data_IF_489413188828
#
_entry.id   IF_489413188828
#
_cell.length_a   1.000
_cell.length_b   1.000
_cell.length_c   1.000
_cell.angle_alpha   90.00
_cell.angle_beta   90.00
_cell.angle_gamma   90.00
#
_symmetry.space_group_name_H-M   'P 1'
#
loop_
_entity.id
_entity.type
_entity.pdbx_description
1 polymer ?
#
# COMPACT_ATOMS: atom_id res chain seq x y z
N UNK A 1 48.65 61.24 -62.61
CA UNK A 1 47.59 59.62 -62.54
C UNK A 1 47.46 59.08 -63.75
N UNK A 2 47.70 57.77 -64.04
CA UNK A 2 47.25 57.61 -65.43
C UNK A 2 45.41 56.88 -64.70
N UNK A 3 44.70 56.57 -65.80
CA UNK A 3 43.41 55.77 -65.40
C UNK A 3 43.25 54.64 -64.45
N UNK A 4 44.98 53.61 -65.76
CA UNK A 4 44.79 52.55 -65.22
C UNK A 4 45.02 52.01 -63.29
N UNK A 5 45.76 52.92 -63.12
CA UNK A 5 45.87 53.14 -61.60
C UNK A 5 45.21 53.47 -60.52
N UNK A 6 44.26 54.26 -61.01
CA UNK A 6 42.69 54.67 -60.44
C UNK A 6 42.08 53.52 -60.75
N UNK A 7 42.08 52.72 -61.62
CA UNK A 7 41.04 51.35 -61.43
C UNK A 7 41.78 50.19 -60.71
N UNK A 8 43.00 49.92 -60.67
CA UNK A 8 43.43 49.18 -59.85
C UNK A 8 43.32 49.39 -58.17
N UNK A 9 43.52 50.88 -57.89
CA UNK A 9 43.50 51.15 -56.74
C UNK A 9 41.66 50.82 -55.68
N UNK A 10 40.82 51.05 -56.73
CA UNK A 10 39.50 50.92 -56.74
C UNK A 10 38.96 49.65 -56.83
N UNK A 11 39.42 48.32 -57.30
CA UNK A 11 39.49 47.14 -57.57
C UNK A 11 40.16 46.59 -56.48
N UNK A 12 41.77 46.85 -55.48
CA UNK A 12 41.94 46.70 -54.57
C UNK A 12 41.32 47.03 -52.89
N UNK A 13 40.37 48.15 -53.24
CA UNK A 13 39.53 49.23 -52.41
C UNK A 13 38.35 47.87 -52.36
N UNK A 14 37.70 47.56 -53.38
CA UNK A 14 36.76 47.10 -52.99
C UNK A 14 36.74 45.78 -52.71
N UNK A 15 37.84 45.02 -52.89
CA UNK A 15 38.30 43.35 -52.54
C UNK A 15 38.65 43.34 -50.85
N UNK A 16 39.03 44.84 -50.17
CA UNK A 16 39.31 45.09 -49.22
C UNK A 16 37.70 45.13 -48.41
N UNK A 17 37.29 45.60 -49.02
CA UNK A 17 35.69 45.70 -48.39
C UNK A 17 34.89 44.27 -48.64
N UNK A 18 35.35 43.68 -49.33
CA UNK A 18 34.44 42.57 -49.67
C UNK A 18 35.00 41.70 -48.26
N UNK A 19 36.56 41.40 -48.54
CA UNK A 19 37.16 40.51 -47.38
C UNK A 19 37.03 41.29 -45.94
N UNK A 20 36.50 41.88 -45.70
CA UNK A 20 36.09 43.27 -44.20
C UNK A 20 34.57 42.72 -44.13
N UNK A 21 33.51 42.94 -45.10
CA UNK A 21 32.36 42.11 -44.98
C UNK A 21 32.24 40.76 -44.90
N UNK A 22 33.05 39.87 -44.88
CA UNK A 22 33.16 38.36 -44.75
C UNK A 22 33.05 38.22 -43.51
N UNK A 23 34.96 39.45 -43.00
CA UNK A 23 34.84 38.79 -41.69
C UNK A 23 34.16 39.18 -40.78
N UNK A 24 32.96 40.19 -40.91
CA UNK A 24 32.23 40.76 -39.77
C UNK A 24 31.14 39.60 -39.82
N UNK A 25 30.81 39.26 -40.93
CA UNK A 25 29.81 37.88 -41.16
C UNK A 25 30.17 36.65 -40.14
N UNK A 26 31.24 36.27 -40.53
CA UNK A 26 32.07 34.86 -39.37
C UNK A 26 32.16 35.78 -38.01
N UNK A 27 32.13 36.96 -37.54
CA UNK A 27 32.53 37.26 -36.19
C UNK A 27 31.04 37.06 -36.10
N UNK A 28 30.14 37.81 -36.38
CA UNK A 28 28.73 37.93 -36.50
C UNK A 28 27.69 36.24 -35.76
N UNK A 29 28.55 35.75 -37.13
CA UNK A 29 27.90 34.28 -37.13
C UNK A 29 28.17 33.20 -35.35
N UNK A 30 29.52 33.82 -35.01
CA UNK A 30 30.34 33.10 -33.98
C UNK A 30 29.64 33.32 -32.88
N UNK A 31 29.02 35.03 -32.51
CA UNK A 31 28.34 35.66 -31.67
C UNK A 31 27.10 35.05 -30.95
N UNK A 32 26.41 34.85 -32.49
CA UNK A 32 25.10 34.63 -32.31
C UNK A 32 24.77 32.67 -32.03
N UNK A 33 26.05 32.32 -32.53
CA UNK A 33 26.36 30.77 -31.87
C UNK A 33 26.54 30.57 -30.43
N UNK A 34 27.64 31.58 -29.93
CA UNK A 34 27.72 31.77 -28.12
C UNK A 34 27.21 31.74 -28.07
N UNK A 35 26.11 32.82 -27.69
CA UNK A 35 25.24 33.33 -27.58
C UNK A 35 24.17 31.97 -27.40
N UNK A 36 23.31 31.61 -28.00
CA UNK A 36 22.10 31.12 -28.29
C UNK A 36 22.91 29.48 -27.68
N UNK A 37 24.29 28.77 -27.50
CA UNK A 37 24.80 27.66 -26.67
C UNK A 37 24.47 27.82 -25.48
N UNK A 38 25.16 29.30 -24.95
CA UNK A 38 24.77 29.81 -23.73
C UNK A 38 23.46 29.66 -22.97
N UNK A 39 22.59 30.47 -23.70
CA UNK A 39 20.98 30.40 -23.72
C UNK A 39 20.52 28.97 -22.88
N UNK A 40 21.01 27.77 -24.39
CA UNK A 40 20.97 26.98 -24.13
C UNK A 40 20.89 25.92 -23.06
N UNK A 41 22.31 26.09 -22.52
CA UNK A 41 22.52 25.52 -21.43
C UNK A 41 21.92 25.73 -20.19
N UNK A 42 21.90 27.82 -20.17
CA UNK A 42 21.00 27.78 -18.73
C UNK A 42 19.60 27.37 -18.77
N UNK A 43 18.81 27.03 -20.07
CA UNK A 43 17.58 26.66 -20.07
C UNK A 43 17.73 25.28 -19.48
N UNK A 44 18.28 24.63 -19.90
CA UNK A 44 18.76 23.17 -19.22
C UNK A 44 19.00 23.16 -18.00
N UNK A 45 19.74 24.12 -17.52
CA UNK A 45 19.93 23.98 -16.24
C UNK A 45 18.65 24.33 -15.44
N UNK A 46 17.75 25.24 -15.65
CA UNK A 46 16.61 25.99 -14.96
C UNK A 46 16.21 24.53 -15.17
N UNK A 47 15.50 24.22 -16.47
CA UNK A 47 14.61 23.09 -16.66
C UNK A 47 14.83 21.63 -15.56
N UNK A 48 16.18 21.14 -15.70
CA UNK A 48 16.16 20.27 -14.77
C UNK A 48 16.52 20.54 -13.14
N UNK A 49 16.81 21.49 -13.06
CA UNK A 49 16.48 21.97 -11.46
C UNK A 49 15.15 21.93 -10.98
N UNK A 50 13.81 22.57 -11.91
CA UNK A 50 12.53 22.80 -11.66
C UNK A 50 12.18 21.43 -11.43
N UNK A 51 12.63 20.00 -12.65
CA UNK A 51 11.82 19.13 -12.67
C UNK A 51 12.59 18.08 -11.43
N UNK A 52 13.90 18.43 -10.84
CA UNK A 52 14.28 17.50 -9.60
C UNK A 52 13.25 18.31 -8.06
N UNK A 53 13.25 19.50 -8.42
CA UNK A 53 12.49 20.20 -7.42
C UNK A 53 10.97 19.25 -7.07
N UNK A 54 10.61 19.30 -8.35
CA UNK A 54 8.99 18.72 -8.79
C UNK A 54 8.44 17.50 -8.15
N UNK A 55 9.82 16.57 -8.40
CA UNK A 55 9.81 15.32 -8.10
C UNK A 55 10.57 14.79 -6.51
N UNK A 56 11.71 15.48 -5.75
CA UNK A 56 11.44 15.85 -4.49
C UNK A 56 10.58 16.27 -3.52
N UNK A 57 9.70 17.32 -4.53
CA UNK A 57 8.16 17.46 -3.51
C UNK A 57 7.51 16.56 -3.72
N UNK A 58 7.02 15.94 -4.89
CA UNK A 58 6.12 14.95 -5.04
C UNK A 58 6.77 13.85 -4.42
N UNK A 59 7.91 13.42 -4.15
CA UNK A 59 7.84 12.11 -3.12
C UNK A 59 7.71 12.02 -1.68
N UNK A 60 8.14 13.56 -1.48
CA UNK A 60 8.23 13.92 -0.01
C UNK A 60 6.42 13.84 0.28
N UNK A 61 5.64 14.35 -0.28
CA UNK A 61 3.85 14.69 -0.04
C UNK A 61 3.66 13.03 -0.27
N UNK A 62 4.04 12.55 -1.18
CA UNK A 62 3.28 10.85 -1.17
C UNK A 62 3.79 10.51 -0.25
N UNK A 63 5.03 10.26 0.30
CA UNK A 63 5.68 9.82 1.37
C UNK A 63 5.08 9.73 2.79
N UNK A 64 4.44 11.19 2.97
CA UNK A 64 3.76 12.10 3.98
C UNK A 64 1.98 11.27 4.14
N UNK A 65 1.66 11.62 2.97
CA UNK A 65 0.45 10.56 2.94
C UNK A 65 0.18 9.41 2.89
N UNK A 66 1.13 8.52 2.40
CA UNK A 66 1.15 7.32 2.55
C UNK A 66 1.08 6.93 4.29
N UNK A 67 2.32 7.28 4.87
CA UNK A 67 2.33 7.80 6.25
C UNK A 67 1.35 7.76 7.19
N UNK A 68 0.34 8.86 6.96
CA UNK A 68 -0.50 9.11 7.75
C UNK A 68 -1.77 8.14 7.05
N UNK A 69 -1.88 7.82 6.17
CA UNK A 69 -2.99 6.86 5.41
C UNK A 69 -2.36 5.55 6.52
N UNK A 70 -1.27 4.61 6.52
CA UNK A 70 -1.00 4.08 7.06
C UNK A 70 -1.37 4.50 8.99
N UNK A 71 -0.88 5.20 9.20
CA UNK A 71 -1.20 5.14 10.52
C UNK A 71 -3.10 5.65 10.87
N UNK A 72 -3.43 6.01 10.24
CA UNK A 72 -5.08 6.01 10.88
C UNK A 72 -5.48 4.52 9.61
N UNK A 73 -4.49 3.67 8.90
CA UNK A 73 -5.20 2.26 9.04
C UNK A 73 -5.09 1.44 10.02
N UNK A 74 -3.68 1.52 10.92
CA UNK A 74 -3.49 0.72 11.89
C UNK A 74 -4.61 1.25 13.07
N UNK A 75 -4.77 2.27 12.98
CA UNK A 75 -5.41 3.05 14.08
C UNK A 75 -7.19 2.22 14.17
N UNK A 76 -7.41 2.63 12.99
CA UNK A 76 -8.87 1.94 12.29
C UNK A 76 -8.70 0.39 12.86
N UNK A 77 -7.69 -0.48 12.52
CA UNK A 77 -7.56 -1.89 12.33
C UNK A 77 -7.70 -2.17 13.92
N UNK A 78 -6.83 -1.38 14.95
CA UNK A 78 -6.38 -1.77 16.12
C UNK A 78 -7.84 -0.93 17.29
N UNK A 79 -8.72 -0.67 16.85
CA UNK A 79 -9.77 0.27 17.19
C UNK A 79 -11.02 -0.69 16.94
N UNK A 80 -11.25 -1.62 15.67
CA UNK A 80 -12.01 -1.86 14.84
C UNK A 80 -11.22 -3.13 14.49
N UNK A 81 -10.77 -4.22 15.42
CA UNK A 81 -10.54 -5.54 14.58
C UNK A 81 -11.38 -6.13 13.94
N UNK A 82 -10.77 -6.30 12.62
CA UNK A 82 -11.53 -7.27 10.98
C UNK A 82 -11.90 -8.38 11.78
N UNK A 83 -11.47 -8.82 13.15
CA UNK A 83 -11.85 -10.43 13.22
C UNK A 83 -11.94 -10.24 14.95
N UNK A 84 -13.51 -10.75 15.41
CA UNK A 84 -13.54 -11.65 16.51
C UNK A 84 -12.89 -12.68 16.97
N UNK A 85 -12.62 -12.98 18.39
CA UNK A 85 -12.15 -14.04 18.85
C UNK A 85 -12.85 -14.41 19.92
N UNK A 86 -12.98 -15.70 20.31
CA UNK A 86 -13.41 -15.83 21.79
C UNK A 86 -12.64 -17.31 21.87
N UNK A 87 -12.38 -17.40 23.41
CA UNK A 87 -11.67 -18.88 23.51
C UNK A 87 -12.55 -19.02 25.92
N UNK A 88 -12.77 -20.06 25.28
CA UNK A 88 -13.04 -20.67 27.01
C UNK A 88 -12.70 -22.31 27.48
N UNK A 89 -13.20 -22.17 28.55
CA UNK A 89 -13.12 -24.16 29.00
C UNK A 89 -14.48 -24.08 29.25
N UNK A 90 -15.66 -25.57 28.76
CA UNK A 90 -17.01 -25.89 29.20
C UNK A 90 -16.77 -27.04 28.88
N UNK A 91 -17.82 -27.52 29.79
CA UNK A 91 -18.23 -28.75 29.51
C UNK A 91 -19.25 -28.86 29.17
N UNK A 92 -19.10 -29.69 28.08
CA UNK A 92 -20.50 -30.36 26.33
C UNK A 92 -21.72 -30.42 27.77
N UNK A 93 -22.69 -30.71 27.35
CA UNK A 93 -24.00 -31.18 27.91
C UNK A 93 -24.69 -32.35 27.05
N UNK A 94 -25.58 -33.07 27.57
CA UNK A 94 -25.94 -34.37 27.17
C UNK A 94 -25.96 -34.50 25.63
N UNK A 95 -26.21 -33.48 25.45
CA UNK A 95 -26.44 -33.39 23.49
C UNK A 95 -24.82 -33.46 23.07
N UNK A 96 -23.61 -32.90 24.03
CA UNK A 96 -22.56 -32.83 23.45
C UNK A 96 -22.48 -31.48 22.92
N UNK A 97 -23.19 -30.68 23.61
CA UNK A 97 -23.41 -29.18 22.94
C UNK A 97 -22.30 -28.04 23.78
N UNK A 98 -22.04 -27.10 23.46
CA UNK A 98 -21.46 -26.26 24.01
C UNK A 98 -22.16 -24.72 23.84
N UNK A 99 -23.01 -23.73 24.79
CA UNK A 99 -23.67 -22.74 24.33
C UNK A 99 -22.74 -21.85 25.21
N UNK A 100 -22.77 -21.04 23.56
CA UNK A 100 -21.82 -19.87 23.51
C UNK A 100 -22.74 -18.57 24.13
N UNK A 101 -22.38 -17.53 25.39
CA UNK A 101 -23.17 -16.93 25.83
C UNK A 101 -23.06 -15.30 25.08
N UNK A 102 -24.10 -14.76 24.74
CA UNK A 102 -24.34 -13.17 24.28
C UNK A 102 -23.29 -12.21 24.62
N UNK A 103 -22.67 -12.40 25.93
CA UNK A 103 -22.25 -11.57 26.43
C UNK A 103 -20.59 -11.95 25.22
N UNK A 104 -20.34 -12.31 24.73
CA UNK A 104 -18.77 -12.65 24.40
C UNK A 104 -19.22 -11.34 22.77
N UNK A 105 -18.13 -10.58 22.93
CA UNK A 105 -18.49 -9.52 21.81
C UNK A 105 -18.42 -9.70 20.76
N UNK A 106 -19.46 -9.25 19.76
CA UNK A 106 -19.76 -9.62 18.50
C UNK A 106 -19.99 -11.16 18.30
N UNK A 107 -20.93 -11.73 18.54
CA UNK A 107 -21.28 -13.03 18.59
C UNK A 107 -22.45 -12.62 18.03
N UNK A 108 -23.24 -11.72 18.00
CA UNK A 108 -24.53 -11.30 17.48
C UNK A 108 -24.06 -11.34 15.69
N UNK A 109 -22.46 -10.93 15.72
CA UNK A 109 -22.25 -11.27 13.87
C UNK A 109 -21.45 -11.73 13.51
N UNK A 110 -21.98 -13.18 14.53
CA UNK A 110 -21.01 -14.58 14.11
C UNK A 110 -21.84 -15.08 12.86
N UNK A 111 -21.83 -15.35 12.10
CA UNK A 111 -22.23 -16.16 10.80
C UNK A 111 -21.20 -17.18 10.33
N UNK A 112 -21.75 -18.66 10.21
CA UNK A 112 -21.07 -19.49 10.45
C UNK A 112 -19.90 -19.66 8.93
N UNK A 113 -20.17 -18.92 7.91
CA UNK A 113 -19.21 -19.01 6.25
C UNK A 113 -18.22 -18.23 6.85
N UNK A 114 -18.29 -16.93 7.97
CA UNK A 114 -17.12 -15.95 7.99
C UNK A 114 -16.58 -16.62 9.17
N UNK A 115 -16.59 -17.70 10.00
CA UNK A 115 -15.56 -18.62 10.90
C UNK A 115 -14.00 -19.07 9.87
N UNK A 116 -13.05 -18.65 11.01
CA UNK A 116 -11.80 -18.46 9.93
C UNK A 116 -11.23 -20.00 10.70
N UNK A 117 -11.36 -20.09 11.90
CA UNK A 117 -11.02 -21.12 12.64
C UNK A 117 -11.98 -21.47 13.90
N UNK A 118 -11.73 -22.67 14.14
CA UNK A 118 -12.76 -23.68 15.49
C UNK A 118 -11.61 -24.61 15.69
N UNK A 119 -11.27 -24.43 16.99
CA UNK A 119 -10.16 -25.13 17.71
C UNK A 119 -10.98 -25.45 19.09
N UNK A 120 -10.83 -27.46 19.08
CA UNK A 120 -11.35 -27.81 20.51
C UNK A 120 -10.71 -28.94 21.14
N UNK A 121 -10.65 -28.72 21.88
CA UNK A 121 -9.89 -30.29 22.74
C UNK A 121 -9.80 -30.12 23.90
N UNK A 122 -10.19 -31.39 23.98
CA UNK A 122 -10.14 -31.93 25.72
C UNK A 122 -9.30 -31.66 26.93
N UNK A 123 -10.03 -31.40 28.08
CA UNK A 123 -8.77 -31.38 28.92
C UNK A 123 -8.27 -32.38 29.79
N UNK A 124 -8.79 -33.54 29.27
CA UNK A 124 -7.79 -34.96 29.68
C UNK A 124 -8.02 -35.67 28.53
N UNK A 125 -7.02 -36.39 28.14
CA UNK A 125 -6.84 -37.03 26.54
C UNK A 125 -6.46 -38.12 27.60
N UNK A 126 -8.14 -39.01 26.88
CA UNK A 126 -7.91 -40.68 27.40
C UNK A 126 -7.28 -41.47 25.97
N UNK A 127 -6.42 -42.51 26.24
CA UNK A 127 -6.42 -43.54 25.73
C UNK A 127 -6.77 -43.44 24.12
N UNK A 128 -8.31 -43.68 23.96
CA UNK A 128 -8.89 -43.41 22.91
C UNK A 128 -8.97 -42.36 22.05
N UNK A 129 -8.98 -41.49 22.48
CA UNK A 129 -8.74 -39.92 22.20
C UNK A 129 -7.62 -39.85 21.11
N UNK A 130 -6.47 -40.39 21.75
CA UNK A 130 -5.41 -40.02 20.96
C UNK A 130 -5.80 -40.35 18.97
N UNK A 131 -6.45 -41.78 18.92
CA UNK A 131 -7.21 -42.03 17.82
C UNK A 131 -8.15 -40.96 17.37
N UNK A 132 -9.29 -40.57 17.99
CA UNK A 132 -10.23 -39.58 17.67
C UNK A 132 -10.30 -38.44 17.83
N UNK A 133 -9.76 -37.48 16.83
CA UNK A 133 -9.47 -36.20 16.53
C UNK A 133 -10.90 -35.80 16.96
N UNK A 134 -10.92 -34.65 17.61
CA UNK A 134 -12.58 -33.73 17.44
C UNK A 134 -12.88 -33.34 16.44
N UNK A 135 -14.32 -33.21 15.76
CA UNK A 135 -14.62 -33.04 15.09
C UNK A 135 -15.97 -31.63 15.25
N UNK A 136 -15.16 -30.69 15.56
CA UNK A 136 -16.77 -29.54 16.01
C UNK A 136 -17.53 -29.56 15.27
N UNK A 137 -18.42 -29.15 15.26
CA UNK A 137 -19.53 -28.09 14.48
C UNK A 137 -19.75 -27.00 15.32
N UNK A 138 -20.35 -26.12 14.47
CA UNK A 138 -21.14 -24.71 15.08
C UNK A 138 -22.12 -24.66 14.31
N UNK A 139 -23.48 -24.09 14.57
CA UNK A 139 -24.32 -24.10 14.62
C UNK A 139 -24.81 -22.84 15.55
N UNK A 140 -26.33 -22.25 14.76
CA UNK A 140 -27.32 -21.03 15.70
C UNK A 140 -28.38 -22.07 15.59
N UNK A 141 -29.05 -22.29 16.49
CA UNK A 141 -30.19 -22.08 17.08
C UNK A 141 -31.26 -21.48 17.04
N UNK A 142 -32.82 -21.76 16.71
CA UNK A 142 -33.70 -21.40 16.35
C UNK A 142 -34.41 -20.16 16.91
N UNK A 143 -33.47 -20.43 18.63
CA UNK A 143 -33.36 -19.09 19.33
C UNK A 143 -32.17 -17.85 18.82
N UNK A 144 -31.51 -17.94 17.63
CA UNK A 144 -30.08 -17.38 17.66
C UNK A 144 -29.12 -17.73 18.35
N UNK A 145 -29.07 -18.72 19.10
CA UNK A 145 -28.26 -19.02 19.95
C UNK A 145 -27.29 -19.71 19.21
N UNK A 146 -25.67 -19.27 19.58
CA UNK A 146 -24.50 -19.96 18.84
C UNK A 146 -24.27 -21.43 19.66
N UNK A 147 -24.00 -22.58 19.35
CA UNK A 147 -23.55 -24.01 19.64
C UNK A 147 -22.69 -24.26 19.24
N UNK A 148 -21.74 -24.74 19.35
CA UNK A 148 -20.36 -25.73 19.61
C UNK A 148 -21.18 -27.01 19.71
N UNK A 149 -21.13 -28.25 18.79
CA UNK A 149 -21.43 -29.79 18.68
C UNK A 149 -20.05 -29.82 18.95
N UNK A 150 -19.66 -31.14 19.75
CA UNK A 150 -18.48 -32.02 19.90
C UNK A 150 -18.88 -33.38 19.53
N UNK A 151 -19.50 -34.03 18.55
CA UNK A 151 -20.11 -35.51 18.24
C UNK A 151 -19.31 -36.49 19.42
N UNK A 152 -17.73 -36.10 19.01
CA UNK A 152 -17.36 -37.17 19.97
C UNK A 152 -16.74 -37.31 21.41
N UNK A 153 -17.18 -36.17 22.02
CA UNK A 153 -17.23 -35.40 23.29
C UNK A 153 -17.69 -37.09 24.22
N UNK A 154 -17.45 -37.21 25.46
CA UNK A 154 -17.08 -38.24 26.59
C UNK A 154 -17.32 -37.86 28.01
N UNK A 155 -17.70 -37.44 28.69
CA UNK A 155 -17.62 -37.27 30.13
C UNK A 155 -16.40 -37.19 30.19
N UNK A 156 -15.26 -38.29 30.68
CA UNK A 156 -14.38 -38.84 30.88
C UNK A 156 -13.24 -37.85 29.88
N UNK A 157 -13.59 -36.84 29.11
CA UNK A 157 -12.81 -35.82 28.37
C UNK A 157 -12.57 -34.70 29.42
N UNK A 158 -13.55 -34.97 30.71
CA UNK A 158 -13.34 -33.91 31.40
C UNK A 158 -14.44 -32.66 30.73
N UNK A 159 -13.45 -31.54 31.05
CA UNK A 159 -14.11 -29.81 30.16
C UNK A 159 -13.48 -29.47 29.01
N UNK A 160 -14.04 -29.09 28.09
CA UNK A 160 -13.28 -28.87 26.78
C UNK A 160 -13.06 -27.56 26.66
N UNK A 161 -11.60 -27.47 26.04
CA UNK A 161 -11.22 -26.00 25.40
C UNK A 161 -11.71 -25.46 24.46
N UNK A 162 -12.31 -24.43 24.12
CA UNK A 162 -12.39 -24.05 23.12
C UNK A 162 -12.06 -22.61 22.29
N UNK A 163 -11.80 -22.48 20.87
CA UNK A 163 -11.18 -21.31 20.15
C UNK A 163 -12.33 -21.39 19.17
N UNK A 164 -12.42 -19.89 19.28
CA UNK A 164 -13.49 -19.68 17.51
C UNK A 164 -12.68 -18.49 17.26
N UNK A 165 -12.61 -17.82 15.81
CA UNK A 165 -12.34 -16.99 15.47
C UNK A 165 -13.13 -16.44 14.01
N UNK A 166 -13.66 -15.29 13.71
CA UNK A 166 -14.86 -14.91 12.90
C UNK A 166 -14.85 -13.69 12.08
N UNK A 167 -14.66 -13.18 11.30
CA UNK A 167 -14.61 -12.38 10.24
C UNK A 167 -16.20 -11.25 11.11
N UNK A 168 -15.71 -9.78 11.75
CA UNK A 168 -16.56 -9.00 11.32
C UNK A 168 -17.78 -8.73 10.25
N UNK A 169 -19.06 -8.97 10.12
CA UNK A 169 -19.80 -8.88 8.97
C UNK A 169 -19.58 -7.13 8.70
N UNK A 170 -19.89 -6.32 9.48
CA UNK A 170 -19.60 -5.02 9.26
C UNK A 170 -19.01 -4.10 10.11
N UNK A 171 -18.04 -2.89 9.61
CA UNK A 171 -17.32 -1.91 10.17
C UNK A 171 -18.35 -0.68 10.33
N UNK A 172 -18.43 -0.60 11.70
CA UNK A 172 -18.90 0.68 12.31
C UNK A 172 -17.72 1.15 12.50
N UNK A 173 -17.65 1.84 10.87
CA UNK A 173 -16.90 3.35 11.37
C UNK A 173 -17.58 4.88 11.79
N UNK A 174 -17.07 5.06 12.90
CA UNK A 174 -17.67 6.26 13.89
C UNK A 174 -16.62 7.14 13.05
#
# INVERSE_FOLDING_TARGET
>A
MGIEELILQVENLRQQVENLHQYVKTIEGDYKFHTSWLLSVLAFIVTAAGASLYFIAKSIVNNRITKEMDNRLISLLKNNPPIFSASGLSKPDENKKIYLSSAIQGIDQLELANIILLNVSPEQMTFNDFQRKFNPKINKNELGIVEIEIPEYHENNGSVQWKIVWLRKHYDFK
#
